data_IF_701244845234
#
_entry.id   IF_701244845234
#
_cell.length_a   1.000
_cell.length_b   1.000
_cell.length_c   1.000
_cell.angle_alpha   90.00
_cell.angle_beta   90.00
_cell.angle_gamma   90.00
#
_symmetry.space_group_name_H-M   'P 1'
#
loop_
_entity.id
_entity.type
_entity.pdbx_description
1 polymer ?
#
# COMPACT_ATOMS: atom_id res chain seq x y z
N UNK A 1 -12.55 38.91 0.15
CA UNK A 1 -12.27 37.75 -1.34
C UNK A 1 -10.76 36.97 -1.19
N UNK A 2 -9.82 37.86 -1.07
CA UNK A 2 -8.66 37.09 -0.90
C UNK A 2 -8.73 35.79 0.33
N UNK A 3 -8.73 36.31 1.48
CA UNK A 3 -8.43 35.76 2.91
C UNK A 3 -9.47 34.04 3.10
N UNK A 4 -11.07 34.09 2.32
CA UNK A 4 -11.64 32.81 2.38
C UNK A 4 -10.84 32.26 1.14
N UNK A 5 -10.17 32.38 0.26
CA UNK A 5 -9.12 31.38 -0.50
C UNK A 5 -7.90 31.36 0.42
N UNK A 6 -7.56 31.71 0.97
CA UNK A 6 -6.50 31.40 2.26
C UNK A 6 -6.71 30.24 3.05
N UNK A 7 -8.13 30.54 3.35
CA UNK A 7 -8.83 29.32 4.70
C UNK A 7 -9.35 28.07 3.62
N UNK A 8 -9.85 28.57 2.61
CA UNK A 8 -9.74 27.40 1.82
C UNK A 8 -8.57 26.44 1.13
N UNK A 9 -7.41 26.89 1.01
CA UNK A 9 -6.32 26.15 0.52
C UNK A 9 -5.83 25.59 1.82
N UNK A 10 -5.86 26.22 3.26
CA UNK A 10 -5.41 25.41 4.17
C UNK A 10 -6.19 24.43 4.39
N UNK A 11 -7.46 24.36 4.45
CA UNK A 11 -8.24 23.14 4.42
C UNK A 11 -8.14 22.24 3.49
N UNK A 12 -7.76 22.87 2.16
CA UNK A 12 -7.70 21.56 1.12
C UNK A 12 -6.06 20.78 1.42
N UNK A 13 -5.59 21.58 2.05
CA UNK A 13 -4.10 20.66 1.62
C UNK A 13 -4.01 19.75 2.69
N UNK A 14 -4.56 19.81 4.44
CA UNK A 14 -5.15 18.78 5.16
C UNK A 14 -6.27 17.78 5.19
N UNK A 15 -6.93 17.99 3.79
CA UNK A 15 -7.56 16.78 3.57
C UNK A 15 -6.78 16.11 2.56
N UNK A 16 -6.09 16.89 1.64
CA UNK A 16 -5.47 16.04 0.82
C UNK A 16 -4.77 15.28 1.38
N UNK A 17 -3.77 15.72 2.21
CA UNK A 17 -2.89 15.15 3.27
C UNK A 17 -3.43 13.66 3.51
N UNK A 18 -4.62 14.16 4.59
CA UNK A 18 -5.17 12.83 5.38
C UNK A 18 -5.99 11.98 4.20
N UNK A 19 -5.92 12.49 3.20
CA UNK A 19 -6.73 11.45 1.90
C UNK A 19 -5.44 10.49 1.09
N UNK A 20 -4.81 11.29 0.94
CA UNK A 20 -3.54 10.32 0.19
C UNK A 20 -2.70 9.23 1.60
N UNK A 21 -2.56 9.81 2.57
CA UNK A 21 -2.00 9.09 3.47
C UNK A 21 -2.88 7.90 3.96
N UNK A 22 -4.30 8.40 4.48
CA UNK A 22 -5.47 6.88 4.88
C UNK A 22 -6.20 6.35 3.63
N UNK A 23 -6.27 7.14 2.51
CA UNK A 23 -7.14 6.31 1.01
C UNK A 23 -5.27 5.80 0.30
N UNK A 24 -4.55 6.84 -0.45
CA UNK A 24 -3.34 5.81 -1.44
C UNK A 24 -2.33 5.81 -0.75
N UNK A 25 -2.03 5.38 0.75
CA UNK A 25 -0.94 4.22 1.32
C UNK A 25 -0.77 2.99 0.89
N UNK A 26 -1.77 2.45 0.34
CA UNK A 26 -1.84 1.13 0.15
C UNK A 26 -1.86 1.06 -1.42
N UNK A 27 -2.08 1.80 -2.16
CA UNK A 27 -1.92 1.98 -3.38
C UNK A 27 0.12 2.48 -3.99
N UNK A 28 0.55 3.17 -2.97
CA UNK A 28 1.75 3.51 -2.88
C UNK A 28 2.66 2.30 -2.15
N UNK A 29 2.15 1.21 -1.27
CA UNK A 29 2.88 -0.09 -1.56
C UNK A 29 2.65 -1.03 -2.25
N UNK A 30 1.66 -0.98 -2.94
CA UNK A 30 1.53 -1.83 -3.75
C UNK A 30 2.52 -1.53 -5.31
N UNK A 31 2.54 -0.02 -5.39
CA UNK A 31 3.54 0.43 -6.69
C UNK A 31 4.86 -0.24 -6.02
N UNK A 32 5.34 0.54 -5.23
CA UNK A 32 7.00 -0.16 -4.50
C UNK A 32 6.80 -1.43 -4.64
N UNK A 33 5.86 -2.21 -4.43
CA UNK A 33 5.82 -3.79 -4.73
C UNK A 33 6.66 -4.41 -6.19
N UNK A 34 5.61 -3.51 -7.16
CA UNK A 34 5.93 -3.32 -8.28
C UNK A 34 7.43 -3.19 -8.78
N UNK A 35 7.59 -1.64 -8.40
CA UNK A 35 8.81 -1.60 -8.32
C UNK A 35 9.82 -2.24 -7.86
N UNK A 36 10.08 -2.93 -6.84
CA UNK A 36 11.02 -3.90 -6.23
C UNK A 36 11.25 -5.21 -7.04
N UNK A 37 9.54 -6.29 -7.10
CA UNK A 37 9.84 -7.00 -8.26
C UNK A 37 10.42 -6.74 -9.31
N UNK A 38 10.64 -5.37 -10.17
CA UNK A 38 11.24 -4.98 -11.46
C UNK A 38 12.52 -4.96 -11.09
N UNK A 39 13.02 -4.43 -10.34
CA UNK A 39 14.41 -4.47 -9.84
C UNK A 39 15.00 -6.02 -9.62
N UNK A 40 13.83 -6.51 -9.08
CA UNK A 40 14.58 -7.87 -8.48
C UNK A 40 15.00 -9.21 -9.93
N UNK A 41 13.79 -8.89 -10.46
CA UNK A 41 13.82 -9.34 -12.12
C UNK A 41 15.17 -9.17 -12.55
N UNK A 42 15.61 -7.99 -12.48
CA UNK A 42 17.06 -7.62 -13.27
C UNK A 42 16.58 -7.49 -15.04
N UNK A 43 16.47 -6.31 -15.62
CA UNK A 43 16.52 -5.92 -17.15
C UNK A 43 16.50 -7.46 -17.36
N UNK A 44 15.37 -7.43 -18.95
CA UNK A 44 15.34 -8.34 -19.71
C UNK A 44 17.07 -8.96 -20.13
N UNK A 45 17.52 -10.52 -19.73
CA UNK A 45 18.38 -10.87 -20.07
C UNK A 45 18.60 -11.26 -21.66
N UNK A 46 18.39 -9.93 -22.53
CA UNK A 46 18.86 -9.86 -23.93
C UNK A 46 20.59 -9.67 -23.58
N UNK A 47 21.21 -10.55 -24.64
CA UNK A 47 22.52 -10.79 -24.93
C UNK A 47 22.47 -9.40 -26.44
N UNK A 48 22.68 -8.14 -25.58
CA UNK A 48 22.65 -6.62 -26.81
C UNK A 48 24.02 -7.15 -27.18
N UNK A 49 24.06 -7.22 -29.01
CA UNK A 49 24.99 -7.01 -29.23
C UNK A 49 26.51 -6.13 -29.23
N UNK A 50 26.52 -5.82 -28.21
CA UNK A 50 27.52 -5.27 -27.37
C UNK A 50 28.51 -5.70 -26.83
N UNK A 51 28.07 -7.11 -26.10
CA UNK A 51 28.46 -7.82 -25.23
C UNK A 51 28.36 -7.29 -23.77
N UNK A 52 27.73 -6.20 -23.51
CA UNK A 52 27.58 -5.79 -22.38
C UNK A 52 26.65 -6.71 -21.69
N UNK A 53 26.72 -7.49 -20.55
CA UNK A 53 25.76 -8.01 -19.96
C UNK A 53 24.69 -7.21 -18.73
N UNK A 54 23.94 -7.33 -19.21
CA UNK A 54 22.55 -6.68 -18.14
C UNK A 54 22.66 -6.44 -16.61
N UNK A 55 21.89 -5.78 -16.20
CA UNK A 55 21.93 -5.60 -14.98
C UNK A 55 21.57 -7.15 -14.27
N UNK A 56 22.67 -7.64 -13.52
CA UNK A 56 22.13 -8.83 -12.75
C UNK A 56 21.09 -8.76 -11.70
N UNK A 57 20.04 -9.71 -11.90
CA UNK A 57 18.92 -10.31 -11.36
C UNK A 57 19.71 -10.40 -9.63
N UNK A 58 18.19 -9.41 -9.17
CA UNK A 58 18.86 -9.02 -7.50
C UNK A 58 17.57 -9.92 -6.69
N UNK A 59 17.97 -10.75 -6.10
CA UNK A 59 16.89 -11.78 -5.50
C UNK A 59 16.38 -10.85 -4.35
N UNK A 60 17.12 -10.28 -3.96
CA UNK A 60 16.63 -9.17 -3.12
C UNK A 60 15.37 -8.59 -3.13
N UNK A 61 15.06 -8.02 -4.10
CA UNK A 61 14.29 -7.03 -4.80
C UNK A 61 12.89 -7.85 -5.22
N UNK A 62 13.36 -9.10 -5.21
CA UNK A 62 11.60 -10.14 -5.55
C UNK A 62 10.99 -10.36 -3.78
N UNK A 63 11.79 -10.66 -3.11
CA UNK A 63 11.25 -10.95 -1.43
C UNK A 63 10.39 -9.71 -1.36
N UNK A 64 11.73 -8.64 -1.77
CA UNK A 64 11.03 -7.21 -0.91
C UNK A 64 9.14 -6.88 -1.38
N UNK A 65 9.16 -7.14 -2.77
CA UNK A 65 8.07 -7.27 -3.50
C UNK A 65 7.31 -8.05 -3.04
N UNK A 66 7.54 -9.14 -3.13
CA UNK A 66 6.43 -10.33 -2.30
C UNK A 66 5.81 -9.66 -1.10
N UNK A 67 6.94 -9.47 -0.12
CA UNK A 67 6.36 -8.47 1.61
C UNK A 67 5.98 -7.19 1.03
N UNK A 68 6.08 -6.63 0.52
CA UNK A 68 5.03 -5.30 0.35
C UNK A 68 3.35 -6.17 -0.41
N UNK A 69 3.23 -6.84 -1.17
CA UNK A 69 2.47 -7.34 -1.76
C UNK A 69 1.22 -8.28 -0.37
N UNK A 70 1.62 -8.75 0.02
CA UNK A 70 1.45 -9.98 1.28
C UNK A 70 1.00 -8.40 2.33
N UNK A 71 1.63 -7.18 3.01
CA UNK A 71 1.30 -6.17 3.74
C UNK A 71 -0.24 -5.43 3.23
N UNK A 72 0.07 -5.66 1.73
CA UNK A 72 -1.06 -4.59 0.86
C UNK A 72 -2.32 -5.76 0.65
N UNK A 73 -2.50 -7.07 0.66
CA UNK A 73 -3.23 -7.92 0.93
C UNK A 73 -3.89 -8.09 2.25
N UNK A 74 -3.28 -7.84 3.05
CA UNK A 74 -2.94 -8.21 4.36
C UNK A 74 -4.34 -6.81 4.79
N UNK A 75 -3.90 -5.66 4.50
CA UNK A 75 -4.77 -4.23 4.53
C UNK A 75 -5.73 -4.40 4.14
N UNK A 76 -6.55 -5.24 2.99
CA UNK A 76 -7.18 -5.27 1.83
C UNK A 76 -8.32 -5.98 2.70
N UNK A 77 -7.90 -7.31 3.37
CA UNK A 77 -8.37 -8.16 4.06
C UNK A 77 -8.72 -7.33 5.65
N UNK A 78 -8.14 -6.74 6.21
CA UNK A 78 -8.57 -6.06 7.34
C UNK A 78 -9.26 -5.15 7.07
N UNK A 79 -9.43 -4.31 6.04
CA UNK A 79 -10.11 -3.15 5.62
C UNK A 79 -11.42 -3.57 5.21
N UNK A 80 -11.41 -5.13 4.44
CA UNK A 80 -13.13 -5.42 3.89
C UNK A 80 -13.74 -6.10 5.57
N UNK A 81 -12.88 -6.89 6.31
CA UNK A 81 -13.35 -7.50 7.16
C UNK A 81 -14.53 -6.40 8.59
N UNK A 82 -13.47 -4.88 8.53
CA UNK A 82 -13.71 -4.09 9.18
C UNK A 82 -14.93 -3.80 8.78
N UNK A 83 -15.44 -3.16 7.57
CA UNK A 83 -16.19 -2.70 6.95
C UNK A 83 -17.71 -3.72 7.07
N UNK A 84 -17.45 -5.04 6.72
CA UNK A 84 -18.20 -6.19 6.55
C UNK A 84 -18.53 -6.12 8.15
N UNK A 85 -17.73 -6.42 8.97
CA UNK A 85 -18.24 -6.77 10.38
C UNK A 85 -19.23 -5.39 11.59
N UNK A 86 -18.38 -4.50 10.68
CA UNK A 86 -19.63 -3.01 11.18
C UNK A 86 -20.94 -3.08 10.79
N UNK A 87 -21.05 -3.18 9.81
CA UNK A 87 -22.18 -3.56 9.02
C UNK A 87 -23.07 -4.31 9.64
N UNK A 88 -22.67 -5.82 10.27
CA UNK A 88 -23.56 -6.22 10.90
C UNK A 88 -23.76 -6.58 12.26
N UNK A 89 -22.98 -4.90 12.51
CA UNK A 89 -23.36 -5.02 14.61
C UNK A 89 -22.27 -5.63 15.27
N UNK A 90 -21.27 -6.01 14.62
CA UNK A 90 -19.88 -6.43 14.82
C UNK A 90 -18.52 -5.82 15.44
N UNK A 91 -17.82 -5.87 15.91
CA UNK A 91 -16.57 -4.70 15.81
C UNK A 91 -15.13 -6.58 15.87
N UNK A 92 -14.24 -5.57 15.13
CA UNK A 92 -13.09 -6.51 14.92
C UNK A 92 -12.18 -5.92 16.49
N UNK A 93 -11.89 -6.64 16.87
CA UNK A 93 -10.81 -6.91 18.11
C UNK A 93 -9.35 -7.23 17.88
N UNK A 94 -8.48 -6.48 17.94
CA UNK A 94 -7.48 -6.59 18.09
C UNK A 94 -6.44 -6.81 19.61
N UNK A 95 -7.40 -7.08 20.80
CA UNK A 95 -6.70 -8.00 21.80
C UNK A 95 -6.17 -9.31 21.43
N UNK A 96 -6.08 -9.60 20.49
CA UNK A 96 -5.49 -10.78 20.11
C UNK A 96 -4.07 -10.88 19.38
N UNK A 97 -3.06 -11.45 19.14
CA UNK A 97 -2.00 -11.25 18.19
C UNK A 97 -2.80 -11.07 16.14
N UNK A 98 -4.16 -11.68 16.28
CA UNK A 98 -4.58 -11.74 15.14
C UNK A 98 -6.31 -10.89 15.19
N UNK A 99 -6.45 -10.49 14.43
CA UNK A 99 -7.96 -9.74 14.58
C UNK A 99 -9.32 -10.53 14.16
N UNK A 100 -10.01 -10.56 15.91
CA UNK A 100 -11.15 -11.32 15.38
C UNK A 100 -12.32 -10.61 16.12
N UNK A 101 -13.90 -11.09 15.59
CA UNK A 101 -15.08 -10.22 15.56
C UNK A 101 -15.92 -10.93 16.75
N UNK A 102 -16.06 -9.67 17.23
CA UNK A 102 -16.66 -9.68 18.78
C UNK A 102 -17.81 -8.66 18.80
N UNK A 103 -19.24 -9.21 19.49
CA UNK A 103 -20.54 -8.27 19.00
C UNK A 103 -20.21 -7.25 19.71
N UNK A 104 -20.75 -6.24 18.90
CA UNK A 104 -20.84 -4.50 19.62
C UNK A 104 -21.16 -4.33 20.47
N UNK A 105 -21.57 -4.40 22.10
CA UNK A 105 -22.39 -3.73 22.71
C UNK A 105 -23.01 -2.53 22.95
#
# INVERSE_FOLDING_TARGET
MTDNLGFALDGAWKVLTAGLILGAGLPLLFALGIRSLAWGAGGEAEVHESGVSGPKAQPIGTVLGWLLFAIVVAGIVLGITFIVASGFGKALSFEHIYPTIIDKH
#
